data_IF_401960719552
#
_entry.id   IF_401960719552
#
_cell.length_a   1.000
_cell.length_b   1.000
_cell.length_c   1.000
_cell.angle_alpha   90.00
_cell.angle_beta   90.00
_cell.angle_gamma   90.00
#
_symmetry.space_group_name_H-M   'P 1'
#
loop_
_entity.id
_entity.type
_entity.pdbx_description
1 polymer ?
#
# COMPACT_ATOMS: atom_id res chain seq x y z
N UNK A 1 3.13 17.68 3.00
CA UNK A 1 4.58 16.65 2.85
C UNK A 1 5.04 15.49 1.96
N UNK A 2 6.11 15.27 1.46
CA UNK A 2 6.29 14.59 0.26
C UNK A 2 6.14 13.21 0.91
N UNK A 3 5.88 12.03 0.69
CA UNK A 3 6.27 10.84 1.21
C UNK A 3 7.30 10.88 1.62
N UNK A 4 7.95 10.13 2.04
CA UNK A 4 9.71 9.38 2.04
C UNK A 4 9.80 8.60 1.14
N UNK A 5 10.60 8.32 0.14
CA UNK A 5 11.17 7.36 -0.60
C UNK A 5 12.03 6.30 -0.36
N UNK A 6 11.81 5.32 -1.24
CA UNK A 6 13.04 3.89 -1.09
C UNK A 6 12.99 3.14 0.49
N UNK A 7 11.44 3.06 0.94
CA UNK A 7 11.40 2.19 1.54
C UNK A 7 11.14 0.96 1.96
N UNK A 8 11.85 0.20 2.47
CA UNK A 8 11.66 -1.62 2.47
C UNK A 8 10.19 -1.61 2.89
N UNK A 9 9.75 -1.07 4.03
CA UNK A 9 8.70 -1.64 4.58
C UNK A 9 8.04 -0.19 5.11
N UNK A 10 6.55 -0.56 5.03
CA UNK A 10 5.05 0.53 5.08
C UNK A 10 4.25 -0.33 5.63
N UNK A 11 4.09 0.23 7.04
CA UNK A 11 2.50 -0.04 7.92
C UNK A 11 1.57 0.79 7.86
N UNK A 12 0.50 0.38 7.55
CA UNK A 12 -0.41 1.34 7.21
C UNK A 12 -1.73 0.59 7.52
N UNK A 13 -1.59 0.35 9.03
CA UNK A 13 -3.38 -0.68 9.53
C UNK A 13 -3.67 0.61 10.45
N UNK A 14 -4.92 -0.13 10.36
CA UNK A 14 -6.33 0.17 11.28
C UNK A 14 -6.57 1.54 10.90
N UNK A 15 -6.31 2.23 9.57
CA UNK A 15 -6.23 3.74 9.27
C UNK A 15 -7.14 4.03 7.98
N UNK A 16 -7.00 3.34 6.92
CA UNK A 16 -7.47 3.19 5.81
C UNK A 16 -8.94 3.11 5.62
N UNK A 17 -9.57 2.20 6.72
CA UNK A 17 -11.12 2.18 6.88
C UNK A 17 -11.86 3.40 7.42
N UNK A 18 -11.23 4.21 7.12
CA UNK A 18 -11.63 5.89 7.26
C UNK A 18 -11.85 6.77 6.41
N UNK A 19 -11.21 6.26 5.33
CA UNK A 19 -11.06 7.00 3.84
C UNK A 19 -12.15 6.61 2.99
N UNK A 20 -12.34 7.69 2.01
CA UNK A 20 -13.49 7.12 1.03
C UNK A 20 -12.04 6.73 0.00
N UNK A 21 -13.19 6.20 -1.00
CA UNK A 21 -12.27 5.78 -1.97
C UNK A 21 -11.66 6.27 -2.90
N UNK A 22 -11.71 7.46 -2.83
CA UNK A 22 -11.05 8.53 -3.92
C UNK A 22 -9.33 8.58 -2.66
N UNK A 23 -9.62 9.01 -1.47
CA UNK A 23 -8.30 8.74 -0.71
C UNK A 23 -7.86 7.60 -0.61
N UNK A 24 -8.32 6.51 -0.59
CA UNK A 24 -7.56 5.54 -0.34
C UNK A 24 -6.82 4.84 -1.99
N UNK A 25 -7.96 5.50 -3.22
CA UNK A 25 -6.48 5.33 -3.84
C UNK A 25 -5.20 6.38 -4.01
N UNK A 26 -5.56 7.71 -3.64
CA UNK A 26 -4.86 8.95 -3.59
C UNK A 26 -3.44 7.65 -2.67
N UNK A 27 -3.48 7.16 -1.67
CA UNK A 27 -2.76 6.95 -0.15
C UNK A 27 -1.89 5.65 -1.19
N UNK A 28 -2.64 4.79 -1.33
CA UNK A 28 -1.63 3.69 -1.93
C UNK A 28 -1.33 4.01 -3.29
N UNK A 29 -1.18 5.03 -4.09
CA UNK A 29 -0.28 5.31 -5.20
C UNK A 29 0.60 5.95 -4.59
N UNK A 30 0.77 6.93 -3.90
CA UNK A 30 2.06 7.46 -3.08
C UNK A 30 2.71 6.24 -2.09
N UNK A 31 2.28 5.57 -1.46
CA UNK A 31 3.09 4.88 -0.87
C UNK A 31 3.84 3.58 -1.36
N UNK A 32 2.84 3.10 -2.83
CA UNK A 32 3.26 2.11 -3.87
C UNK A 32 4.54 3.43 -4.27
N UNK A 33 4.53 4.15 -4.66
CA UNK A 33 5.90 5.23 -5.64
C UNK A 33 6.79 4.98 -4.08
N UNK A 34 6.32 5.18 -3.28
CA UNK A 34 7.53 5.11 -1.84
C UNK A 34 8.15 4.05 -1.36
N UNK A 35 7.44 3.01 -1.42
CA UNK A 35 8.24 1.99 -1.59
C UNK A 35 9.77 1.87 -2.81
N UNK A 36 10.53 0.58 -1.84
CA UNK A 36 11.68 0.51 -3.35
C UNK A 36 10.36 -0.88 -3.90
N UNK A 37 11.64 -1.41 -5.02
CA UNK A 37 10.73 -2.79 -5.31
C UNK A 37 11.01 -3.97 -4.74
N UNK A 38 10.41 -4.74 -4.54
CA UNK A 38 10.08 -6.10 -3.46
C UNK A 38 9.64 -5.19 -2.27
N UNK A 39 9.63 -4.08 -2.16
CA UNK A 39 8.96 -3.58 -0.61
C UNK A 39 8.14 -3.93 -0.64
N UNK A 40 7.45 -4.16 1.14
CA UNK A 40 6.20 -4.87 1.31
C UNK A 40 5.83 -3.01 2.06
N UNK A 41 4.09 -3.51 1.56
CA UNK A 41 2.97 -2.87 2.51
C UNK A 41 2.20 -4.20 3.39
N UNK A 42 2.57 -3.58 4.74
CA UNK A 42 1.55 -4.48 5.43
C UNK A 42 0.27 -3.71 5.80
N UNK A 43 -0.58 -4.30 5.64
CA UNK A 43 -2.68 -3.39 6.09
C UNK A 43 -2.96 -4.52 7.35
N UNK A 44 -4.11 -3.87 8.01
CA UNK A 44 -4.78 -4.61 9.24
C UNK A 44 -5.67 -5.21 8.47
N UNK A 45 -6.30 -6.03 9.72
CA UNK A 45 -6.82 -7.27 9.35
C UNK A 45 -8.12 -7.23 8.49
N UNK A 46 -8.67 -6.15 8.63
CA UNK A 46 -9.84 -5.67 7.55
C UNK A 46 -9.48 -4.71 6.44
N UNK A 47 -8.53 -4.81 6.14
CA UNK A 47 -8.14 -3.43 5.08
C UNK A 47 -7.30 -4.43 3.98
N UNK A 48 -8.37 -4.62 3.09
CA UNK A 48 -7.57 -5.52 1.67
C UNK A 48 -8.04 -4.29 0.61
N UNK A 49 -7.07 -4.29 -0.59
CA UNK A 49 -6.60 -3.67 -1.84
C UNK A 49 -7.69 -4.64 -2.64
N UNK A 50 -8.52 -4.33 -3.49
CA UNK A 50 -9.45 -5.23 -4.41
C UNK A 50 -8.55 -5.48 -5.69
N UNK A 51 -7.92 -4.30 -6.27
CA UNK A 51 -7.27 -4.54 -7.38
C UNK A 51 -5.70 -3.63 -7.08
N UNK A 52 -4.76 -4.26 -6.19
CA UNK A 52 -3.49 -4.41 -6.38
C UNK A 52 -2.26 -4.08 -7.16
N UNK A 53 -2.63 -4.45 -8.90
CA UNK A 53 -1.80 -4.40 -9.65
C UNK A 53 -2.05 -3.03 -10.05
N UNK A 54 -2.93 -2.11 -10.13
CA UNK A 54 -3.29 -0.74 -10.23
C UNK A 54 -2.15 0.58 -9.53
N UNK A 55 -1.49 -0.09 -8.51
CA UNK A 55 -1.22 0.37 -7.64
C UNK A 55 0.69 -0.34 -7.86
N UNK A 56 0.52 -1.20 -8.68
CA UNK A 56 2.05 -1.81 -8.67
C UNK A 56 2.11 -2.41 -7.38
N UNK A 57 1.50 -3.07 -7.00
CA UNK A 57 1.12 -4.34 -5.38
C UNK A 57 0.98 -5.67 -6.52
N UNK A 58 1.28 -7.06 -5.58
CA UNK A 58 1.33 -7.83 -5.86
C UNK A 58 0.83 -8.43 -4.31
N UNK A 59 -0.32 -9.37 -3.80
CA UNK A 59 -0.47 -10.06 -2.61
C UNK A 59 0.63 -10.70 -2.70
N UNK A 60 1.05 -11.17 -1.22
CA UNK A 60 2.17 -11.88 -0.88
C UNK A 60 1.79 -12.86 0.66
N UNK A 61 1.10 -12.60 1.10
CA UNK A 61 0.74 -13.07 2.07
C UNK A 61 -0.80 -12.15 2.90
N UNK A 62 -1.59 -12.61 3.74
CA UNK A 62 -2.54 -12.39 4.07
C UNK A 62 -2.69 -10.75 4.89
N UNK A 63 -2.88 -9.60 4.04
CA UNK A 63 -2.44 -8.27 4.38
C UNK A 63 -1.43 -7.61 3.79
N UNK A 64 -0.39 -8.60 3.59
CA UNK A 64 0.65 -8.10 2.68
C UNK A 64 0.57 -8.04 1.40
N UNK A 65 1.19 -6.46 0.89
CA UNK A 65 1.58 -6.68 -0.61
C UNK A 65 2.72 -6.51 -1.08
N UNK A 66 3.73 -6.76 -2.06
CA UNK A 66 4.62 -6.54 -2.47
C UNK A 66 5.10 -5.45 -3.59
N UNK A 67 5.25 -4.36 -3.48
CA UNK A 67 5.78 -3.77 -4.85
C UNK A 67 6.42 -4.68 -6.34
N UNK A 68 5.94 -4.35 -7.25
CA UNK A 68 6.06 -4.68 -8.29
C UNK A 68 6.51 -3.86 -9.52
N UNK A 69 7.89 -3.86 -9.98
CA UNK A 69 7.56 -3.04 -11.71
C UNK A 69 6.52 -2.65 -11.70
#
# INVERSE_FOLDING_TARGET
DQYPKGMHLILCRNVIIYFTQEAKEYVFRNISESLKEDGILFLGNTERIFDPQRYKLKPVELFFYKKVV
#
